data_IF_673552841847
#
_entry.id   IF_673552841847
#
_cell.length_a   1.000
_cell.length_b   1.000
_cell.length_c   1.000
_cell.angle_alpha   90.00
_cell.angle_beta   90.00
_cell.angle_gamma   90.00
#
_symmetry.space_group_name_H-M   'P 1'
#
loop_
_entity.id
_entity.type
_entity.pdbx_description
1 polymer ?
#
# COMPACT_ATOMS: atom_id res chain seq x y z
N UNK A 1 2.46 -10.08 -31.06
CA UNK A 1 2.47 -8.53 -31.55
C UNK A 1 2.45 -8.81 -30.07
N UNK A 2 3.74 -7.73 -29.48
CA UNK A 2 3.38 -6.87 -28.28
C UNK A 2 1.99 -5.71 -28.34
N UNK A 3 1.22 -5.71 -27.51
CA UNK A 3 0.56 -4.84 -28.08
C UNK A 3 1.15 -3.03 -27.17
N UNK A 4 0.95 -2.53 -28.43
CA UNK A 4 1.10 -1.26 -28.14
C UNK A 4 0.52 -0.26 -27.11
N UNK A 5 1.16 0.30 -26.06
CA UNK A 5 0.56 0.83 -25.10
C UNK A 5 1.13 0.90 -23.78
N UNK A 6 1.20 1.96 -23.09
CA UNK A 6 1.25 1.79 -21.12
C UNK A 6 1.23 0.75 -20.62
N UNK A 7 2.12 -0.04 -19.82
CA UNK A 7 1.52 -1.37 -19.09
C UNK A 7 0.35 -0.87 -17.78
N UNK A 8 -0.22 -1.71 -18.70
CA UNK A 8 -1.49 -1.70 -16.82
C UNK A 8 -1.32 -2.08 -15.96
N UNK A 9 -0.37 -2.75 -15.42
CA UNK A 9 0.36 -3.22 -14.25
C UNK A 9 1.52 -2.31 -13.65
N UNK A 10 1.28 -1.13 -13.30
CA UNK A 10 2.35 0.11 -12.41
C UNK A 10 3.41 -1.28 -11.47
N UNK A 11 4.62 -0.81 -11.28
CA UNK A 11 5.63 -1.28 -10.95
C UNK A 11 5.30 -1.00 -8.66
N UNK A 12 4.49 0.16 -8.85
CA UNK A 12 4.74 0.73 -7.37
C UNK A 12 2.88 0.44 -7.22
N UNK A 13 2.75 -0.50 -7.76
CA UNK A 13 1.07 -1.08 -7.44
C UNK A 13 1.26 -2.40 -6.63
N UNK A 14 2.31 -2.85 -7.84
CA UNK A 14 2.64 -4.43 -7.84
C UNK A 14 3.18 -4.09 -6.09
N UNK A 15 4.20 -3.37 -5.84
CA UNK A 15 5.36 -3.27 -4.78
C UNK A 15 4.18 -3.00 -3.11
N UNK A 16 2.82 -2.17 -3.57
CA UNK A 16 1.77 -1.86 -2.52
C UNK A 16 1.17 -3.12 -2.27
N UNK A 17 0.72 -4.33 -2.99
CA UNK A 17 -0.33 -5.49 -2.96
C UNK A 17 1.04 -6.53 -2.06
N UNK A 18 2.08 -6.42 -2.62
CA UNK A 18 2.99 -7.02 -1.79
C UNK A 18 3.32 -6.65 -0.65
N UNK A 19 3.51 -5.24 -0.07
CA UNK A 19 3.02 -5.04 1.48
C UNK A 19 1.62 -5.22 2.35
N UNK A 20 0.90 -5.33 1.52
CA UNK A 20 -0.34 -5.63 2.15
C UNK A 20 -1.01 -7.12 1.79
N UNK A 21 -0.19 -7.95 1.09
CA UNK A 21 -0.03 -9.45 1.66
C UNK A 21 0.55 -9.91 2.96
N UNK A 22 1.49 -8.86 2.82
CA UNK A 22 2.58 -9.69 4.36
C UNK A 22 1.68 -9.06 5.49
N UNK A 23 1.40 -7.72 5.22
CA UNK A 23 0.46 -6.92 6.62
C UNK A 23 -0.58 -7.48 6.69
N UNK A 24 -1.36 -7.86 5.56
CA UNK A 24 -2.95 -8.03 5.70
C UNK A 24 -3.94 -6.87 5.35
N UNK A 25 -3.31 -6.19 6.45
CA UNK A 25 -3.85 -4.38 6.61
C UNK A 25 -2.98 -3.32 6.82
N UNK A 26 -3.12 -2.51 6.07
CA UNK A 26 -2.44 -0.86 6.56
C UNK A 26 -3.05 0.20 6.08
N UNK A 27 -2.84 1.35 6.64
CA UNK A 27 -3.79 2.63 6.15
C UNK A 27 -2.65 3.14 5.02
N UNK A 28 -3.07 4.13 4.62
CA UNK A 28 -1.84 5.01 3.28
C UNK A 28 -0.93 5.44 3.29
N UNK A 29 -0.94 5.72 4.65
CA UNK A 29 0.83 6.86 5.13
C UNK A 29 1.07 5.91 5.55
N UNK A 30 0.72 4.57 6.72
CA UNK A 30 2.21 3.50 6.60
C UNK A 30 2.66 3.20 5.56
N UNK A 31 1.60 2.76 4.63
CA UNK A 31 2.04 2.20 3.34
C UNK A 31 3.16 2.98 2.56
N UNK A 32 2.73 4.23 2.72
CA UNK A 32 3.80 5.50 2.00
C UNK A 32 5.32 4.96 2.48
N UNK A 33 5.32 4.81 3.99
CA UNK A 33 6.55 5.09 4.78
C UNK A 33 7.12 3.62 4.27
N UNK A 34 6.36 2.75 4.28
CA UNK A 34 7.45 1.47 4.45
C UNK A 34 7.47 1.23 3.23
N UNK A 35 7.21 1.81 2.13
CA UNK A 35 7.05 1.71 0.44
C UNK A 35 8.69 2.13 0.41
N UNK A 36 8.69 3.39 1.03
CA UNK A 36 10.23 4.14 1.39
C UNK A 36 11.44 3.67 2.06
N UNK A 37 11.21 2.66 2.94
CA UNK A 37 11.78 1.78 3.21
C UNK A 37 12.65 0.62 2.86
N UNK A 38 12.17 -0.09 1.93
CA UNK A 38 11.99 -1.56 0.85
C UNK A 38 11.97 -0.94 -0.65
N UNK A 39 11.54 0.24 -1.14
CA UNK A 39 11.45 0.06 -2.69
C UNK A 39 11.73 1.38 -2.90
N UNK A 40 12.50 1.78 -4.35
CA UNK A 40 12.75 3.40 -5.00
C UNK A 40 11.46 4.33 -4.39
N UNK A 41 12.39 5.59 -3.92
CA UNK A 41 11.73 6.44 -3.03
C UNK A 41 10.65 6.99 -3.64
N UNK A 42 10.03 7.23 -3.27
CA UNK A 42 8.21 8.84 -4.21
C UNK A 42 7.42 8.95 -3.00
N UNK A 43 7.08 9.77 -3.18
CA UNK A 43 5.74 10.73 -2.67
C UNK A 43 4.84 10.11 -2.13
N UNK A 44 4.60 10.44 -1.18
CA UNK A 44 3.34 9.65 -0.62
C UNK A 44 2.24 9.90 -1.37
N UNK A 45 1.85 11.45 -2.15
CA UNK A 45 0.41 11.23 -2.92
C UNK A 45 0.68 10.50 -4.08
N UNK A 46 1.56 9.82 -4.61
CA UNK A 46 2.33 8.58 -5.61
C UNK A 46 1.49 7.45 -4.54
N UNK A 47 1.54 7.06 -3.96
CA UNK A 47 0.87 5.58 -3.14
C UNK A 47 -0.42 6.31 -3.06
N UNK A 48 -0.72 7.00 -2.41
CA UNK A 48 -2.06 7.62 -2.46
C UNK A 48 -3.11 7.41 -4.14
N UNK A 49 -2.77 7.98 -4.86
CA UNK A 49 -2.82 7.81 -6.49
C UNK A 49 -3.04 6.31 -6.64
N UNK A 50 -2.15 5.39 -6.18
CA UNK A 50 -1.89 4.04 -6.62
C UNK A 50 -2.82 3.60 -6.04
N UNK A 51 -3.36 3.79 -4.93
CA UNK A 51 -4.03 2.97 -3.54
C UNK A 51 -5.59 3.20 -4.13
N UNK A 52 -6.04 4.54 -4.70
CA UNK A 52 -6.58 4.96 -5.62
C UNK A 52 -7.40 4.58 -6.75
N UNK A 53 -6.62 4.28 -6.87
CA UNK A 53 -6.49 3.73 -8.67
C UNK A 53 -6.48 2.24 -9.04
N UNK A 54 -5.61 1.32 -7.62
CA UNK A 54 -5.87 0.06 -6.92
C UNK A 54 -7.30 -0.35 -6.79
N UNK A 55 -8.03 0.62 -5.82
CA UNK A 55 -9.22 0.05 -5.34
C UNK A 55 -10.08 0.06 -6.54
N UNK A 56 -9.98 1.12 -7.74
CA UNK A 56 -10.40 1.49 -8.71
C UNK A 56 -10.53 0.06 -9.93
N UNK A 57 -9.71 -0.57 -9.86
CA UNK A 57 -9.57 -1.85 -10.69
C UNK A 57 -9.69 -2.79 -9.77
N UNK A 58 -10.31 -2.96 -8.73
CA UNK A 58 -10.43 -4.23 -7.65
C UNK A 58 -9.00 -4.67 -6.98
N UNK A 59 -8.04 -4.67 -6.93
CA UNK A 59 -7.06 -5.13 -6.59
C UNK A 59 -6.79 -4.46 -4.73
N UNK A 60 -7.06 -3.72 -4.31
CA UNK A 60 -7.46 -3.15 -3.69
C UNK A 60 -8.94 -3.10 -2.93
N UNK A 61 -8.84 -3.49 -1.93
CA UNK A 61 -10.68 -3.09 -0.96
C UNK A 61 -9.94 -1.90 0.32
N UNK A 62 -11.42 -0.90 0.53
CA UNK A 62 -11.21 -0.30 1.74
C UNK A 62 -11.72 -1.22 2.91
N UNK A 63 -10.72 -1.12 3.98
CA UNK A 63 -11.60 -2.61 4.52
C UNK A 63 -12.41 -1.08 6.20
N UNK A 64 -11.82 -0.28 6.53
CA UNK A 64 -12.75 0.26 7.21
C UNK A 64 -12.07 1.99 6.98
N UNK A 65 -12.83 2.81 7.56
CA UNK A 65 -12.08 4.26 7.57
C UNK A 65 -12.34 4.61 9.02
N UNK A 66 -11.17 5.04 9.58
CA UNK A 66 -10.90 5.55 11.03
C UNK A 66 -11.40 6.96 10.94
N UNK A 67 -11.67 7.88 11.77
CA UNK A 67 -12.11 9.38 12.13
C UNK A 67 -11.27 8.99 13.62
N UNK A 68 -10.03 10.55 13.42
CA UNK A 68 -9.57 10.23 14.54
C UNK A 68 -9.32 11.68 14.98
N UNK A 69 -10.19 12.12 16.09
CA UNK A 69 -10.30 13.62 16.73
C UNK A 69 -9.19 13.81 17.47
N UNK A 70 -8.53 14.65 17.40
CA UNK A 70 -7.24 15.14 17.74
C UNK A 70 -6.61 16.66 17.55
N UNK A 71 -5.49 16.98 18.50
CA UNK A 71 -5.20 18.85 18.26
C UNK A 71 -3.99 18.30 17.43
N UNK A 72 -4.47 18.11 15.92
CA UNK A 72 -3.45 18.29 15.26
C UNK A 72 -3.17 20.19 14.99
N UNK A 73 -1.71 20.46 14.33
CA UNK A 73 -1.34 21.77 13.88
C UNK A 73 -1.71 21.81 12.65
N UNK A 74 -2.80 21.00 12.07
CA UNK A 74 -3.80 21.49 10.70
C UNK A 74 -5.26 20.79 10.64
N UNK A 75 -5.63 20.95 12.09
CA UNK A 75 -6.93 20.59 12.44
C UNK A 75 -7.93 19.62 13.17
N UNK A 76 -8.79 19.30 13.98
CA UNK A 76 -9.29 18.94 14.72
C UNK A 76 -9.66 17.48 14.01
N UNK A 77 -9.20 17.18 13.23
CA UNK A 77 -9.74 15.54 12.50
C UNK A 77 -8.83 14.84 11.62
N UNK A 78 -8.31 13.77 12.06
CA UNK A 78 -7.58 13.07 10.83
C UNK A 78 -8.44 11.85 10.27
N UNK A 79 -8.53 11.65 9.19
CA UNK A 79 -8.86 10.37 8.78
C UNK A 79 -8.15 9.20 7.72
N UNK A 80 -8.37 8.01 8.96
CA UNK A 80 -7.14 7.18 8.30
C UNK A 80 -8.15 5.78 7.57
N UNK A 81 -7.89 5.78 6.35
CA UNK A 81 -8.65 4.83 5.32
C UNK A 81 -7.67 3.60 5.33
N UNK A 82 -8.09 2.60 5.60
CA UNK A 82 -7.43 1.36 6.00
C UNK A 82 -7.62 0.67 4.87
N UNK A 83 -6.77 -0.30 3.98
CA UNK A 83 -6.83 -0.89 3.26
C UNK A 83 -5.93 -2.63 3.46
N UNK A 84 -7.24 -3.41 2.24
CA UNK A 84 -6.83 -4.47 2.21
C UNK A 84 -6.44 -5.07 0.75
N UNK A 85 -5.94 -6.58 0.56
CA UNK A 85 -6.28 -7.13 -0.53
C UNK A 85 -7.39 -7.36 -1.16
N UNK A 86 -7.62 -6.64 -2.41
CA UNK A 86 -9.18 -6.62 -3.10
C UNK A 86 -9.07 -8.44 -3.87
N UNK A 87 -9.92 -8.87 -4.50
CA UNK A 87 -10.37 -9.62 -5.23
C UNK A 87 -9.44 -10.24 -6.42
N UNK A 88 -8.73 -8.97 -6.95
CA UNK A 88 -7.66 -9.10 -8.71
C UNK A 88 -6.37 -8.55 -7.93
N UNK A 89 -6.45 -8.76 -6.56
CA UNK A 89 -5.00 -8.62 -6.04
C UNK A 89 -4.09 -10.16 -7.03
N UNK A 90 -2.52 -9.60 -7.23
CA UNK A 90 -1.92 -10.61 -7.53
C UNK A 90 -0.44 -11.03 -6.75
N UNK A 91 -0.27 -11.08 -5.46
CA UNK A 91 0.63 -10.98 -5.18
C UNK A 91 1.96 -11.91 -5.79
N UNK A 92 3.05 -11.68 -6.07
CA UNK A 92 3.80 -12.04 -6.43
C UNK A 92 4.98 -12.72 -5.40
N UNK A 93 4.85 -12.90 -4.10
CA UNK A 93 5.55 -12.76 -2.95
C UNK A 93 6.54 -13.04 -3.47
N UNK A 94 7.29 -11.32 -3.14
CA UNK A 94 8.57 -11.17 -3.12
C UNK A 94 9.66 -10.88 -1.85
N UNK A 95 10.75 -11.56 -2.33
CA UNK A 95 11.62 -11.58 -1.15
C UNK A 95 12.23 -10.41 0.15
N UNK A 96 12.11 -9.28 -0.99
CA UNK A 96 12.70 -7.81 -0.35
C UNK A 96 11.36 -7.42 0.52
N UNK A 97 10.50 -7.52 0.60
CA UNK A 97 9.17 -7.99 1.60
C UNK A 97 9.31 -8.63 2.70
N UNK A 98 9.98 -9.74 1.78
CA UNK A 98 9.62 -10.53 3.40
C UNK A 98 10.45 -10.56 4.20
N UNK A 99 12.06 -10.06 3.41
CA UNK A 99 13.09 -10.06 4.74
C UNK A 99 13.24 -8.94 5.47
N UNK A 100 12.29 -7.67 5.04
CA UNK A 100 12.15 -6.78 6.13
C UNK A 100 11.44 -6.91 6.76
N UNK A 101 10.04 -7.63 6.58
CA UNK A 101 8.97 -8.03 8.00
C UNK A 101 9.86 -9.17 8.85
N UNK A 102 10.41 -9.96 8.51
CA UNK A 102 11.58 -11.08 8.90
C UNK A 102 12.44 -10.26 10.29
N UNK A 103 12.87 -9.37 9.91
CA UNK A 103 13.76 -8.36 10.46
C UNK A 103 12.85 -7.87 11.87
N UNK A 104 11.78 -7.33 11.48
CA UNK A 104 11.15 -6.42 11.72
C UNK A 104 10.84 -7.86 13.44
N UNK A 105 9.92 -8.75 13.28
CA UNK A 105 9.34 -9.81 14.04
C UNK A 105 10.82 -10.30 15.02
N UNK A 106 11.28 -10.39 15.99
CA UNK A 106 12.18 -11.11 16.55
C UNK A 106 11.52 -13.11 16.75
N UNK A 107 12.34 -13.94 16.52
CA UNK A 107 12.08 -15.06 16.40
C UNK A 107 10.79 -15.29 17.62
N UNK A 108 10.29 -16.04 18.12
CA UNK A 108 9.13 -16.12 19.00
C UNK A 108 10.38 -17.19 20.05
#
# INVERSE_FOLDING_TARGET
MAKRGRPTKSPIRQNIVELLFVKGKAFGYELAKEYNQIFPKCTARVIYYHLKKGATLGEFKIHKIIKEEGNFSWGSTVERIYYELGDKAAPQVSDPVKKFFEKKIPPK
#
